data_IF_616187598819
#
_entry.id   IF_616187598819
#
_cell.length_a   1.000
_cell.length_b   1.000
_cell.length_c   1.000
_cell.angle_alpha   90.00
_cell.angle_beta   90.00
_cell.angle_gamma   90.00
#
_symmetry.space_group_name_H-M   'P 1'
#
loop_
_entity.id
_entity.type
_entity.pdbx_description
1 polymer ?
#
# COMPACT_ATOMS: atom_id res chain seq x y z
N UNK A 1 -12.59 -20.30 -23.99
CA UNK A 1 -12.29 -19.76 -22.52
C UNK A 1 -10.14 -19.35 -22.26
N UNK A 2 -9.85 -18.60 -22.45
CA UNK A 2 -8.16 -18.53 -22.34
C UNK A 2 -8.29 -19.00 -20.44
N UNK A 3 -7.98 -19.80 -19.77
CA UNK A 3 -8.12 -19.84 -18.49
C UNK A 3 -6.56 -19.47 -18.11
N UNK A 4 -6.45 -18.17 -17.26
CA UNK A 4 -5.09 -17.60 -16.56
C UNK A 4 -4.05 -17.39 -17.42
N UNK A 5 -3.24 -16.13 -17.37
CA UNK A 5 -2.28 -15.88 -18.15
C UNK A 5 -1.60 -15.96 -16.72
N UNK A 6 -0.44 -16.43 -16.52
CA UNK A 6 0.50 -16.45 -15.51
C UNK A 6 1.68 -15.65 -15.71
N UNK A 7 1.40 -14.33 -14.79
CA UNK A 7 2.83 -13.29 -14.81
C UNK A 7 3.60 -13.39 -13.91
N UNK A 8 4.91 -13.29 -14.19
CA UNK A 8 5.60 -13.85 -12.99
C UNK A 8 6.75 -12.26 -13.47
N UNK A 9 7.38 -11.73 -11.95
CA UNK A 9 7.74 -10.66 -12.02
C UNK A 9 8.98 -11.16 -11.04
N UNK A 10 10.61 -10.75 -11.42
CA UNK A 10 11.66 -11.55 -10.32
C UNK A 10 12.74 -10.28 -10.16
N UNK A 11 13.60 -10.27 -9.21
CA UNK A 11 14.91 -8.98 -9.51
C UNK A 11 14.29 -8.36 -8.37
N UNK A 12 14.53 -6.92 -8.75
CA UNK A 12 14.51 -5.84 -8.23
C UNK A 12 13.17 -4.90 -8.82
N UNK A 13 12.04 -4.54 -8.30
CA UNK A 13 10.77 -4.14 -8.76
C UNK A 13 9.70 -3.48 -7.75
N UNK A 14 9.42 -2.39 -7.86
CA UNK A 14 8.67 -1.58 -7.31
C UNK A 14 7.39 -2.22 -7.13
N UNK A 15 6.84 -2.53 -5.57
CA UNK A 15 6.11 -2.96 -5.31
C UNK A 15 5.01 -2.11 -4.52
N UNK A 16 3.64 -2.36 -4.56
CA UNK A 16 2.75 -1.95 -3.58
C UNK A 16 1.61 -2.23 -3.14
N UNK A 17 1.70 -2.33 -1.66
CA UNK A 17 0.69 -3.37 -1.18
C UNK A 17 -0.51 -2.73 -0.68
N UNK A 18 -1.70 -2.88 -0.68
CA UNK A 18 -2.57 -2.22 0.11
C UNK A 18 -3.19 -0.96 -1.04
N UNK A 19 -3.00 -0.54 -1.85
CA UNK A 19 -3.16 0.84 -2.42
C UNK A 19 -2.05 1.48 -2.07
N UNK A 20 -0.81 1.06 -1.75
CA UNK A 20 0.10 1.65 -1.20
C UNK A 20 -0.09 2.29 0.49
N UNK A 21 -1.01 2.02 1.13
CA UNK A 21 -0.90 1.78 2.33
C UNK A 21 -0.45 1.43 3.41
N UNK A 22 0.16 0.09 2.98
CA UNK A 22 0.78 -1.17 3.86
C UNK A 22 2.34 -0.91 3.17
N UNK A 23 2.91 -0.89 2.34
CA UNK A 23 4.08 -0.51 1.96
C UNK A 23 3.84 0.12 0.45
N UNK A 24 5.00 0.87 0.03
CA UNK A 24 5.20 1.06 -1.24
C UNK A 24 6.90 1.60 -1.62
N UNK A 25 7.53 0.62 -2.10
CA UNK A 25 8.96 0.83 -2.23
C UNK A 25 9.16 -0.26 -3.21
N UNK A 26 10.85 -0.31 -3.21
CA UNK A 26 10.90 -1.03 -4.09
C UNK A 26 11.38 -3.36 -3.06
N UNK A 27 11.24 -4.04 -3.60
CA UNK A 27 11.38 -5.40 -3.00
C UNK A 27 12.58 -6.18 -4.34
N UNK A 28 12.98 -7.06 -3.35
CA UNK A 28 14.30 -7.84 -4.26
C UNK A 28 13.61 -9.60 -4.03
N UNK A 29 12.97 -10.13 -5.36
CA UNK A 29 12.58 -11.33 -4.78
C UNK A 29 11.70 -11.25 -5.70
N UNK A 30 10.46 -12.18 -5.99
CA UNK A 30 9.41 -13.01 -7.21
C UNK A 30 8.23 -12.58 -6.95
N UNK A 31 7.44 -12.10 -8.12
CA UNK A 31 5.63 -11.88 -8.03
C UNK A 31 5.22 -12.39 -8.77
N UNK A 32 3.85 -13.42 -8.60
CA UNK A 32 3.43 -14.22 -9.43
C UNK A 32 2.33 -13.92 -9.22
N UNK A 33 1.56 -13.12 -10.50
CA UNK A 33 -0.02 -13.00 -10.96
C UNK A 33 -0.80 -13.80 -11.69
N UNK A 34 -1.76 -14.11 -11.34
CA UNK A 34 -2.85 -15.40 -11.90
C UNK A 34 -4.23 -14.94 -12.56
N UNK A 35 -4.61 -14.58 -13.49
CA UNK A 35 -5.80 -13.65 -14.14
C UNK A 35 -6.47 -15.01 -14.15
N UNK A 36 -7.47 -14.95 -12.61
CA UNK A 36 -8.71 -16.04 -12.97
C UNK A 36 -10.45 -15.72 -13.57
N UNK A 37 -9.91 -14.97 -14.62
CA UNK A 37 -11.15 -14.63 -15.26
C UNK A 37 -11.88 -14.16 -14.90
N UNK A 38 -13.47 -13.17 -15.51
CA UNK A 38 -13.98 -12.32 -14.69
C UNK A 38 -13.45 -11.12 -14.09
N UNK A 39 -12.02 -10.51 -14.79
CA UNK A 39 -11.60 -9.36 -14.42
C UNK A 39 -11.35 -9.92 -12.77
N UNK A 40 -11.03 -11.00 -12.27
CA UNK A 40 -10.43 -11.27 -11.15
C UNK A 40 -9.12 -11.48 -11.03
N UNK A 41 -8.16 -11.42 -9.82
CA UNK A 41 -6.61 -12.06 -10.03
C UNK A 41 -6.31 -12.21 -8.26
N UNK A 42 -5.39 -13.29 -8.58
CA UNK A 42 -4.83 -13.93 -7.53
C UNK A 42 -3.42 -13.31 -8.04
N UNK A 43 -2.37 -12.81 -6.48
CA UNK A 43 -1.23 -12.44 -6.46
C UNK A 43 -0.66 -13.33 -5.30
N UNK A 44 0.58 -13.52 -5.77
CA UNK A 44 1.44 -14.09 -4.72
C UNK A 44 2.84 -14.09 -4.82
N UNK A 45 3.72 -13.47 -3.81
CA UNK A 45 4.88 -12.66 -3.69
C UNK A 45 5.72 -13.09 -2.56
N UNK A 46 6.95 -13.09 -2.57
CA UNK A 46 8.16 -13.40 -1.81
C UNK A 46 9.49 -12.50 -1.68
N UNK A 47 9.79 -12.41 -0.85
CA UNK A 47 11.47 -11.50 -1.36
C UNK A 47 11.97 -11.20 -0.04
N UNK A 48 12.73 -9.76 -0.15
CA UNK A 48 13.11 -8.83 0.76
C UNK A 48 12.74 -7.53 0.15
N UNK A 49 12.16 -6.68 0.90
CA UNK A 49 12.18 -5.27 1.25
C UNK A 49 13.43 -4.57 0.90
N UNK A 50 13.23 -3.45 0.17
CA UNK A 50 14.75 -2.56 0.26
C UNK A 50 14.97 -2.19 1.84
N UNK A 51 15.85 -1.77 2.18
CA UNK A 51 16.21 -0.98 2.87
C UNK A 51 15.91 0.48 2.70
N UNK A 52 14.62 1.25 3.69
CA UNK A 52 14.45 2.06 3.69
C UNK A 52 15.90 2.94 3.98
N UNK A 53 16.49 4.35 3.65
CA UNK A 53 17.44 5.09 3.91
C UNK A 53 17.22 5.65 5.07
N UNK A 54 17.49 4.89 6.32
CA UNK A 54 17.31 5.24 7.50
C UNK A 54 18.05 6.91 7.70
N UNK A 55 16.96 7.44 7.43
CA UNK A 55 17.88 9.10 7.73
C UNK A 55 18.45 8.58 8.94
N UNK A 56 19.59 9.30 8.99
CA UNK A 56 20.90 9.42 10.06
C UNK A 56 20.53 10.75 11.23
N UNK A 57 19.31 11.00 11.18
CA UNK A 57 19.11 11.70 12.18
C UNK A 57 18.32 11.75 13.80
N UNK A 58 19.35 12.48 14.14
CA UNK A 58 19.25 11.86 15.97
C UNK A 58 18.09 12.21 16.16
N UNK A 59 17.66 11.27 16.94
CA UNK A 59 15.82 11.00 17.18
C UNK A 59 15.22 10.01 16.04
N UNK A 60 15.48 10.04 15.05
CA UNK A 60 14.69 9.34 14.02
C UNK A 60 14.59 7.51 14.24
N UNK A 61 13.54 7.37 15.27
CA UNK A 61 13.05 6.07 15.53
C UNK A 61 12.37 5.42 14.12
N UNK A 62 12.82 5.78 12.70
CA UNK A 62 12.23 5.21 11.96
C UNK A 62 12.25 3.41 11.51
N UNK A 63 10.87 2.99 11.12
CA UNK A 63 10.83 1.86 10.91
C UNK A 63 11.60 1.19 9.60
N UNK A 64 12.97 0.80 9.99
CA UNK A 64 13.82 0.37 8.56
C UNK A 64 13.08 -1.24 8.10
N UNK A 65 12.36 -1.09 6.58
CA UNK A 65 11.94 -2.77 6.18
C UNK A 65 13.53 -2.99 5.55
N UNK A 66 13.80 -3.76 6.30
CA UNK A 66 14.93 -4.53 5.22
C UNK A 66 14.76 -6.14 5.46
N UNK A 67 13.63 -6.63 5.80
CA UNK A 67 13.40 -7.85 6.47
C UNK A 67 12.46 -8.39 4.70
N UNK A 68 12.05 -9.70 5.24
CA UNK A 68 11.44 -10.84 4.30
C UNK A 68 10.18 -10.53 4.03
N UNK A 69 9.88 -10.67 3.38
CA UNK A 69 7.87 -10.64 3.17
C UNK A 69 7.20 -11.92 2.27
N UNK A 70 6.43 -12.08 2.72
CA UNK A 70 5.62 -12.85 1.78
C UNK A 70 4.14 -12.26 1.75
N UNK A 71 3.53 -12.17 0.84
CA UNK A 71 2.17 -11.69 0.56
C UNK A 71 1.49 -12.36 -0.22
N UNK A 72 0.53 -12.23 -0.08
CA UNK A 72 -0.71 -13.39 -1.00
C UNK A 72 -1.91 -11.79 -0.91
N UNK A 73 -2.51 -11.57 -2.55
CA UNK A 73 -3.97 -10.75 -2.37
C UNK A 73 -5.15 -11.68 -3.40
N UNK A 74 -6.09 -11.25 -2.84
CA UNK A 74 -7.38 -11.79 -4.24
C UNK A 74 -8.02 -10.25 -4.14
N UNK A 75 -8.34 -9.93 -6.00
CA UNK A 75 -8.66 -8.54 -6.02
C UNK A 75 -9.63 -8.72 -7.07
N UNK A 76 -10.25 -7.73 -7.83
CA UNK A 76 -10.95 -7.78 -9.28
C UNK A 76 -11.52 -6.64 -9.34
N UNK A 77 -12.41 -6.45 -10.42
CA UNK A 77 -13.45 -5.63 -11.10
C UNK A 77 -14.78 -5.97 -11.96
N UNK A 78 -15.55 -5.58 -10.98
CA UNK A 78 -17.12 -6.40 -10.84
C UNK A 78 -17.83 -5.11 -10.85
N UNK A 79 -18.25 -4.52 -12.24
CA UNK A 79 -19.19 -3.76 -12.81
C UNK A 79 -18.48 -2.05 -12.92
N UNK A 80 -19.13 -1.65 -11.56
CA UNK A 80 -18.48 -0.44 -10.83
C UNK A 80 -17.93 -0.41 -9.53
N UNK A 81 -17.80 -1.93 -8.95
CA UNK A 81 -17.20 -2.23 -8.12
C UNK A 81 -15.68 -2.77 -8.11
N UNK A 82 -14.43 -2.01 -7.72
CA UNK A 82 -13.11 -2.59 -7.36
C UNK A 82 -12.86 -3.41 -5.86
N UNK A 83 -12.41 -4.30 -5.81
CA UNK A 83 -11.75 -4.45 -4.66
C UNK A 83 -10.50 -5.83 -4.67
N UNK A 84 -10.04 -5.53 -3.14
CA UNK A 84 -8.91 -6.62 -2.75
C UNK A 84 -8.54 -6.96 -1.39
N UNK A 85 -8.44 -7.94 -1.40
CA UNK A 85 -8.33 -8.80 0.20
C UNK A 85 -7.02 -9.18 -0.05
N UNK A 86 -5.77 -8.81 0.55
CA UNK A 86 -4.59 -8.70 1.28
C UNK A 86 -4.38 -8.92 2.05
N UNK A 87 -3.24 -9.63 2.32
CA UNK A 87 -2.43 -10.45 3.71
C UNK A 87 -0.68 -10.04 3.32
N UNK A 88 -0.41 -9.87 4.08
CA UNK A 88 1.36 -9.84 3.84
C UNK A 88 1.77 -10.18 5.44
N UNK A 89 2.75 -10.64 5.47
CA UNK A 89 3.65 -11.09 6.62
C UNK A 89 4.93 -10.71 6.30
N UNK A 90 5.79 -9.52 6.87
CA UNK A 90 7.18 -9.26 7.62
C UNK A 90 8.20 -9.55 8.37
N UNK A 91 8.98 -10.56 8.09
CA UNK A 91 9.80 -10.76 8.79
C UNK A 91 10.93 -9.97 9.30
N UNK A 92 12.27 -9.91 10.42
CA UNK A 92 13.34 -9.35 10.64
C UNK A 92 12.88 -7.74 10.31
N UNK A 93 11.69 -7.32 10.64
CA UNK A 93 11.64 -5.85 10.57
C UNK A 93 11.97 -4.92 11.43
N UNK A 94 13.29 -3.70 10.99
CA UNK A 94 13.58 -3.14 12.21
C UNK A 94 12.49 -1.97 12.60
N UNK A 95 12.18 -2.52 14.33
CA UNK A 95 11.39 -1.13 14.32
C UNK A 95 11.53 -0.86 15.77
N UNK A 96 11.69 0.60 15.71
CA UNK A 96 12.13 1.54 17.45
C UNK A 96 13.01 0.83 17.36
N UNK A 97 14.30 0.99 15.98
CA UNK A 97 15.78 0.38 16.50
C UNK A 97 16.08 -0.74 17.39
N UNK A 98 14.63 -1.66 16.82
CA UNK A 98 15.16 -3.05 17.49
C UNK A 98 14.75 -4.38 15.86
N UNK A 99 16.22 -5.12 15.67
CA UNK A 99 15.90 -6.07 14.85
C UNK A 99 14.95 -7.07 15.30
N UNK A 100 14.25 -7.46 14.43
CA UNK A 100 13.39 -9.20 14.18
C UNK A 100 12.31 -8.70 15.10
N UNK A 101 11.10 -7.83 14.52
CA UNK A 101 10.17 -7.99 15.02
C UNK A 101 9.07 -8.73 13.54
N UNK A 102 8.40 -9.47 13.91
CA UNK A 102 7.50 -9.99 12.79
C UNK A 102 6.10 -9.38 12.50
N UNK A 103 5.64 -8.62 11.44
CA UNK A 103 4.84 -7.88 11.23
C UNK A 103 3.48 -8.88 10.41
N UNK A 104 2.39 -8.96 10.71
CA UNK A 104 1.45 -9.56 10.02
C UNK A 104 0.12 -8.57 10.01
N UNK A 105 -0.38 -8.44 8.57
CA UNK A 105 -0.98 -7.68 8.19
C UNK A 105 -2.49 -7.95 7.07
N UNK A 106 -3.61 -7.53 7.50
CA UNK A 106 -4.63 -8.33 6.44
C UNK A 106 -5.50 -7.17 5.86
N UNK A 107 -5.44 -6.72 4.79
CA UNK A 107 -6.48 -5.62 4.51
C UNK A 107 -7.98 -5.68 3.28
N UNK A 108 -9.18 -5.33 3.66
CA UNK A 108 -9.56 -5.27 2.63
C UNK A 108 -10.01 -3.88 2.04
N UNK A 109 -10.06 -3.82 1.10
CA UNK A 109 -10.65 -2.61 1.04
C UNK A 109 -11.57 -2.38 -0.61
N UNK A 110 -12.02 -2.02 -1.08
CA UNK A 110 -12.89 -1.77 -2.25
C UNK A 110 -13.44 -0.10 -2.94
N UNK A 111 -13.81 -0.43 -4.11
CA UNK A 111 -13.69 1.13 -4.43
C UNK A 111 -15.07 1.55 -5.07
N UNK A 112 -15.70 2.16 -5.29
CA UNK A 112 -17.28 2.29 -5.96
C UNK A 112 -17.10 3.47 -7.15
N UNK A 113 -17.15 2.95 -8.55
CA UNK A 113 -17.47 4.12 -9.79
C UNK A 113 -18.64 5.01 -10.10
N UNK A 114 -18.49 6.08 -10.24
CA UNK A 114 -19.96 6.85 -10.25
C UNK A 114 -19.50 7.77 -11.26
N UNK A 115 -19.67 7.36 -12.43
CA UNK A 115 -18.84 8.85 -13.66
C UNK A 115 -17.47 8.47 -13.83
N UNK A 116 -17.40 10.03 -13.65
CA UNK A 116 -15.57 10.24 -12.71
C UNK A 116 -15.58 10.30 -11.78
N UNK A 117 -16.21 10.06 -10.64
CA UNK A 117 -16.37 10.00 -9.50
C UNK A 117 -15.86 8.35 -9.11
N UNK A 118 -14.91 8.52 -7.81
CA UNK A 118 -14.52 6.76 -7.61
C UNK A 118 -14.53 7.83 -5.97
N UNK A 119 -15.20 6.46 -5.33
CA UNK A 119 -15.09 6.77 -3.87
C UNK A 119 -14.89 5.11 -3.34
N UNK A 120 -13.94 5.18 -2.43
CA UNK A 120 -13.16 4.14 -1.81
C UNK A 120 -12.84 4.24 0.33
N UNK A 121 -12.90 2.78 0.47
CA UNK A 121 -12.94 2.47 1.94
C UNK A 121 -12.00 0.97 1.72
N UNK A 122 -11.35 1.18 3.01
CA UNK A 122 -10.43 0.18 3.32
C UNK A 122 -10.07 -0.14 4.96
N UNK A 123 -10.04 -1.32 4.94
CA UNK A 123 -9.90 -1.85 6.78
C UNK A 123 -8.96 -2.47 6.99
N UNK A 124 -7.74 -2.21 7.61
CA UNK A 124 -6.15 -3.04 7.56
C UNK A 124 -6.83 -3.60 9.31
N UNK A 125 -5.73 -4.45 9.63
CA UNK A 125 -5.60 -4.89 11.03
C UNK A 125 -4.30 -5.46 10.68
N UNK A 126 -3.48 -5.41 11.42
CA UNK A 126 -2.06 -6.00 11.67
C UNK A 126 -1.74 -6.78 13.26
N UNK A 127 -0.73 -6.93 13.27
CA UNK A 127 -0.42 -7.99 14.48
C UNK A 127 1.30 -7.96 14.83
N UNK A 128 1.76 -6.89 16.03
CA UNK A 128 3.19 -6.70 15.32
C UNK A 128 3.52 -6.80 17.03
N UNK A 129 4.65 -7.44 17.26
CA UNK A 129 4.96 -8.03 18.52
C UNK A 129 5.48 -6.39 19.23
N UNK A 130 6.19 -5.50 18.36
CA UNK A 130 6.86 -4.47 19.01
C UNK A 130 5.74 -3.29 19.60
N UNK A 131 4.73 -3.51 18.82
CA UNK A 131 3.55 -2.14 19.04
C UNK A 131 2.44 -2.98 20.03
N UNK A 132 2.40 -3.89 20.19
CA UNK A 132 1.62 -4.93 21.32
C UNK A 132 2.33 -4.67 22.80
N UNK A 133 3.34 -4.75 22.72
CA UNK A 133 4.19 -4.28 24.00
C UNK A 133 4.61 -3.22 24.84
N UNK A 134 4.46 -1.87 23.49
CA UNK A 134 4.21 -0.53 23.80
C UNK A 134 2.85 -0.23 24.10
N UNK A 135 1.57 -0.95 23.57
CA UNK A 135 0.32 -0.93 23.47
C UNK A 135 -0.03 0.42 22.08
N UNK A 136 0.34 0.53 21.16
CA UNK A 136 -0.04 0.73 19.76
C UNK A 136 -1.24 0.13 19.24
N UNK A 137 -1.81 1.11 18.32
CA UNK A 137 -3.34 0.44 17.53
C UNK A 137 -2.75 -0.28 16.59
N UNK A 138 -3.54 -1.40 16.50
CA UNK A 138 -3.81 -3.15 15.59
C UNK A 138 -4.43 -2.67 14.53
N UNK A 139 -5.05 -1.73 14.28
CA UNK A 139 -6.06 -1.61 13.33
C UNK A 139 -5.98 0.22 12.18
N UNK A 140 -6.51 -0.04 11.38
CA UNK A 140 -6.70 1.32 10.72
C UNK A 140 -7.26 1.01 9.65
N UNK A 141 -7.93 2.25 8.46
CA UNK A 141 -9.18 3.11 8.35
C UNK A 141 -8.61 3.58 7.19
N UNK A 142 -9.01 3.71 5.98
CA UNK A 142 -8.51 4.90 5.21
C UNK A 142 -9.79 4.77 4.15
N UNK A 143 -9.92 6.45 3.70
CA UNK A 143 -11.38 6.98 2.86
C UNK A 143 -10.49 7.14 1.62
N UNK A 144 -10.90 6.86 0.55
CA UNK A 144 -10.58 7.88 -0.21
C UNK A 144 -11.98 8.51 -1.49
N UNK A 145 -11.76 9.50 -1.76
CA UNK A 145 -12.71 10.49 -2.90
C UNK A 145 -11.40 10.66 -4.10
N UNK A 146 -11.83 10.35 -5.81
CA UNK A 146 -10.98 10.85 -6.70
C UNK A 146 -12.12 11.24 -7.64
N UNK A 147 -11.69 12.31 -7.88
CA UNK A 147 -12.66 12.71 -9.39
C UNK A 147 -12.21 12.81 -10.60
N UNK A 148 -12.60 12.55 -11.53
CA UNK A 148 -11.68 12.42 -13.01
C UNK A 148 -10.33 12.01 -12.96
N UNK A 149 -9.41 12.08 -14.02
CA UNK A 149 -8.14 11.82 -14.31
C UNK A 149 -7.20 12.49 -14.92
N UNK A 150 -6.07 12.63 -14.81
CA UNK A 150 -5.21 13.46 -16.11
C UNK A 150 -4.45 12.17 -16.85
N UNK A 151 -5.07 12.61 -18.14
CA UNK A 151 -4.26 11.90 -18.97
C UNK A 151 -3.49 12.26 -19.99
N UNK A 152 -1.90 11.95 -20.00
CA UNK A 152 -0.77 12.36 -20.45
C UNK A 152 -0.78 12.54 -21.86
N UNK A 153 -1.86 12.21 -22.45
CA UNK A 153 -2.09 12.83 -24.14
C UNK A 153 -2.99 13.45 -24.28
N UNK A 154 -4.04 14.02 -23.37
CA UNK A 154 -4.70 14.94 -23.37
C UNK A 154 -4.44 16.02 -22.49
N UNK A 155 -4.21 16.98 -23.36
CA UNK A 155 -4.66 18.59 -22.60
C UNK A 155 -5.38 18.84 -22.11
N UNK A 156 -5.29 19.62 -21.01
CA UNK A 156 -6.42 19.94 -20.41
C UNK A 156 -7.33 19.10 -19.74
N UNK A 157 -6.80 17.61 -19.50
CA UNK A 157 -7.57 16.72 -19.19
C UNK A 157 -6.70 16.74 -17.40
N UNK A 158 -7.78 16.78 -16.42
CA UNK A 158 -7.05 16.83 -14.80
C UNK A 158 -8.16 15.81 -13.77
N UNK A 159 -7.56 15.75 -12.53
CA UNK A 159 -7.86 14.88 -12.03
C UNK A 159 -7.85 15.79 -10.49
N UNK A 160 -9.01 15.45 -9.20
CA UNK A 160 -8.31 15.66 -8.23
C UNK A 160 -8.52 14.51 -7.18
N UNK A 161 -8.17 14.66 -6.29
CA UNK A 161 -8.37 13.41 -5.16
C UNK A 161 -7.94 13.86 -3.38
N UNK A 162 -8.18 13.52 -2.89
CA UNK A 162 -8.47 13.43 -1.19
C UNK A 162 -8.13 11.77 -0.81
N UNK A 163 -7.63 11.96 0.02
CA UNK A 163 -7.47 11.03 0.99
C UNK A 163 -7.54 11.16 3.04
N UNK A 164 -8.43 10.13 3.04
CA UNK A 164 -8.45 10.61 4.50
C UNK A 164 -7.36 9.12 5.68
N UNK A 165 -6.89 9.54 6.41
CA UNK A 165 -6.74 7.82 7.08
C UNK A 165 -6.60 8.17 8.38
N UNK A 166 -6.69 7.03 9.47
CA UNK A 166 -6.71 6.87 10.71
C UNK A 166 -6.33 5.43 10.59
N UNK A 167 -4.58 5.46 10.12
CA UNK A 167 -3.71 3.98 10.72
C UNK A 167 -3.23 4.24 11.83
N UNK A 168 -3.10 3.05 12.36
CA UNK A 168 -2.62 2.56 13.55
C UNK A 168 -1.35 1.71 13.22
N UNK A 169 0.11 2.19 14.14
CA UNK A 169 1.11 1.72 13.49
C UNK A 169 1.28 -0.11 13.22
N UNK A 170 0.65 -0.47 13.89
CA UNK A 170 0.55 -2.24 13.17
C UNK A 170 0.10 -1.97 11.83
N UNK A 171 -0.18 -1.62 11.21
CA UNK A 171 -1.21 -1.43 9.91
C UNK A 171 -0.06 -0.91 8.83
N UNK A 172 1.23 -0.36 9.48
CA UNK A 172 1.70 -0.23 8.10
C UNK A 172 3.20 -0.92 8.10
N UNK A 173 3.60 -0.92 7.09
CA UNK A 173 5.57 -1.70 7.43
C UNK A 173 6.58 -0.37 7.06
N UNK A 174 6.46 -0.09 5.64
CA UNK A 174 7.06 1.44 5.49
C UNK A 174 6.60 2.00 4.65
N UNK A 175 6.90 3.19 4.29
CA UNK A 175 6.90 4.01 2.87
C UNK A 175 4.98 3.85 2.13
N UNK A 176 4.22 3.88 2.98
CA UNK A 176 2.84 4.24 2.45
C UNK A 176 3.14 5.65 2.24
N UNK A 177 2.03 5.61 0.69
CA UNK A 177 2.72 6.71 -0.15
C UNK A 177 2.11 8.14 0.61
N UNK A 178 1.67 8.30 1.14
CA UNK A 178 1.15 9.12 1.40
C UNK A 178 1.57 9.17 3.58
N UNK A 179 1.74 8.43 4.05
CA UNK A 179 1.95 8.71 5.62
C UNK A 179 3.44 8.74 5.87
N UNK A 180 3.48 9.66 6.64
CA UNK A 180 4.72 9.67 7.38
C UNK A 180 5.19 8.69 8.73
N UNK A 181 5.16 7.40 8.38
CA UNK A 181 5.48 6.57 9.42
C UNK A 181 6.29 7.10 10.48
N UNK A 182 7.94 7.65 9.83
CA UNK A 182 9.02 7.97 10.88
C UNK A 182 8.42 9.02 11.61
N UNK A 183 7.41 9.58 11.98
CA UNK A 183 7.57 10.91 12.83
C UNK A 183 6.84 10.57 14.44
N UNK A 184 6.26 9.18 13.58
CA UNK A 184 4.95 8.38 14.91
C UNK A 184 4.61 6.93 14.99
N UNK A 185 6.30 6.12 15.34
CA UNK A 185 6.30 5.01 15.09
C UNK A 185 5.35 4.09 16.20
N UNK A 186 4.78 4.74 16.79
CA UNK A 186 3.93 3.55 17.86
C UNK A 186 2.38 4.39 17.79
N UNK A 187 1.97 5.49 17.58
CA UNK A 187 1.15 6.06 17.70
C UNK A 187 0.08 5.89 16.29
N UNK A 188 1.08 5.25 15.05
CA UNK A 188 0.14 5.44 13.41
C UNK A 188 0.06 6.87 13.36
N UNK A 189 -0.50 6.97 12.25
CA UNK A 189 -1.23 8.60 11.74
C UNK A 189 -2.57 9.10 11.69
N UNK A 190 -2.99 9.79 11.63
CA UNK A 190 -4.02 10.40 11.31
C UNK A 190 -4.28 11.57 10.61
N UNK A 191 -4.67 11.49 9.28
CA UNK A 191 -4.74 13.05 9.13
C UNK A 191 -5.66 13.16 7.49
N UNK A 192 -5.16 13.85 6.46
CA UNK A 192 -6.08 14.14 4.98
C UNK A 192 -4.45 14.35 4.19
N UNK A 193 -4.64 13.92 3.06
CA UNK A 193 -3.97 13.97 1.72
C UNK A 193 -5.59 15.03 0.75
N UNK A 194 -4.63 16.29 0.18
CA UNK A 194 -5.61 16.67 -1.20
C UNK A 194 -4.94 16.56 -2.48
N UNK A 195 -5.00 16.67 -3.27
CA UNK A 195 -3.98 16.41 -4.54
C UNK A 195 -4.91 16.86 -5.47
N UNK A 196 -3.97 17.15 -6.51
CA UNK A 196 -4.25 17.52 -7.90
C UNK A 196 -3.19 17.33 -9.10
N UNK A 197 -4.14 17.10 -10.38
CA UNK A 197 -3.05 17.19 -10.97
C UNK A 197 -3.78 17.53 -12.50
N UNK A 198 -3.41 18.31 -13.43
CA UNK A 198 -3.13 18.72 -14.94
C UNK A 198 -2.63 18.70 -16.09
N UNK A 199 -2.77 17.40 -16.63
CA UNK A 199 -1.85 17.80 -18.17
C UNK A 199 -2.33 19.02 -18.77
N UNK A 200 -0.77 19.74 -18.93
CA UNK A 200 -0.67 21.25 -19.51
C UNK A 200 -0.59 21.28 -21.33
N UNK A 201 0.48 20.29 -21.48
CA UNK A 201 0.98 19.61 -23.02
C UNK A 201 1.07 18.20 -22.87
N UNK A 202 1.27 17.21 -24.09
CA UNK A 202 1.42 16.23 -24.14
C UNK A 202 2.62 15.54 -23.46
N UNK A 203 2.33 14.58 -22.44
CA UNK A 203 3.56 13.97 -21.58
C UNK A 203 4.08 15.16 -21.01
N UNK A 204 3.35 16.00 -20.22
CA UNK A 204 4.05 17.14 -19.33
C UNK A 204 2.44 16.80 -17.94
N UNK A 205 2.60 16.39 -16.79
CA UNK A 205 1.45 16.61 -15.86
C UNK A 205 1.96 17.30 -14.65
#
# INVERSE_FOLDING_TARGET
GRIGTVKVTAGRYNDAFAESNIYDNRVDGIKLGVNLGHASYLVGAYGKMASADVSSAPGSTGISAAGRYARAALGGEWGRFDGEINYVKAKDVMNMGKQGSDDKIWSVGTNYKLGKLKVGAMYLQGDNDVVDAYGGSDWGTVYSLRYGASDKKKTGSWGLFTQYFNQGAATVISHPMYGDTKSFPLEGYKGYVVGGNVTLAPNMV
#
